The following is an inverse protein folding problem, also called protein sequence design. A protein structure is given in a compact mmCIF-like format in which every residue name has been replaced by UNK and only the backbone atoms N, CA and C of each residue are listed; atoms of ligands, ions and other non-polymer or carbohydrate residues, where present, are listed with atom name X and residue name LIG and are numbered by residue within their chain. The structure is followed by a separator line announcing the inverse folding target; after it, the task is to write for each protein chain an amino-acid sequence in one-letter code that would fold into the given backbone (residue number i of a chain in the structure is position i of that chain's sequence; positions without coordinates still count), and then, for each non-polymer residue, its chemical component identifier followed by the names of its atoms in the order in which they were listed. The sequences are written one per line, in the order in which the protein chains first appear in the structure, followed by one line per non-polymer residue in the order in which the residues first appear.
data_IF_097751630200
#
_entry.id   IF_097751630200
#
_cell.length_a   1.000
_cell.length_b   1.000
_cell.length_c   1.000
_cell.angle_alpha   90.00
_cell.angle_beta   90.00
_cell.angle_gamma   90.00
#
_symmetry.space_group_name_H-M   'P 1'
#
loop_
_entity.id
_entity.type
_entity.pdbx_description
1 polymer ?
#
# COMPACT_ATOMS: atom_id res chain seq x y z
N UNK A 1 -2.88 16.51 9.02
CA UNK A 1 -2.95 16.03 7.35
C UNK A 1 -3.88 14.90 7.57
N UNK A 2 -4.52 15.37 6.45
CA UNK A 2 -6.18 14.67 5.86
C UNK A 2 -5.38 13.88 4.73
N UNK A 3 -4.75 12.45 4.82
CA UNK A 3 -5.15 12.06 3.86
C UNK A 3 -5.89 10.80 3.77
N UNK A 4 -6.70 10.80 3.23
CA UNK A 4 -8.51 9.79 3.29
C UNK A 4 -8.00 8.48 2.41
N UNK A 5 -8.58 7.22 2.52
CA UNK A 5 -8.41 6.30 1.70
C UNK A 5 -9.75 5.83 1.77
N UNK A 6 -10.70 6.72 1.52
CA UNK A 6 -12.29 5.96 0.88
C UNK A 6 -12.26 4.98 -0.14
N UNK A 7 -11.47 4.77 -0.70
CA UNK A 7 -11.86 3.89 -1.94
C UNK A 7 -10.58 2.82 -1.50
N UNK A 8 -11.14 1.16 -1.64
CA UNK A 8 -11.12 0.40 -1.15
C UNK A 8 -10.19 -0.93 -2.50
N UNK A 9 -9.73 0.03 -3.97
CA UNK A 9 -9.43 -0.48 -5.16
C UNK A 9 -7.88 -0.95 -4.70
N UNK A 10 -7.10 -1.78 -5.08
CA UNK A 10 -6.05 -1.81 -4.72
C UNK A 10 -5.73 -2.73 -6.23
N UNK A 11 -4.44 -3.01 -7.01
CA UNK A 11 -3.77 -3.29 -8.03
C UNK A 11 -2.61 -4.18 -7.84
N UNK A 12 -2.37 -5.14 -8.35
CA UNK A 12 -0.76 -6.04 -8.44
C UNK A 12 -0.04 -5.50 -9.53
N UNK A 13 0.84 -4.98 -9.52
CA UNK A 13 1.64 -4.73 -10.82
C UNK A 13 3.05 -6.00 -10.21
N UNK A 14 2.75 -7.09 -11.65
CA UNK A 14 3.85 -7.95 -11.67
C UNK A 14 4.96 -7.34 -12.10
N UNK A 15 5.37 -6.23 -13.01
CA UNK A 15 6.56 -5.72 -13.34
C UNK A 15 7.32 -5.12 -12.20
N UNK A 16 6.60 -4.68 -11.71
CA UNK A 16 7.49 -3.81 -10.02
C UNK A 16 7.17 -4.83 -8.93
N UNK A 17 6.37 -5.70 -8.51
CA UNK A 17 6.25 -6.92 -7.51
C UNK A 17 5.69 -5.85 -6.67
N UNK A 18 4.85 -5.63 -6.80
CA UNK A 18 4.05 -4.81 -5.91
C UNK A 18 2.33 -4.34 -5.32
N UNK A 19 2.19 -4.20 -4.75
CA UNK A 19 0.53 -3.84 -5.07
C UNK A 19 0.45 -2.67 -4.42
N UNK A 20 -0.76 -1.86 -5.82
CA UNK A 20 -0.65 -0.36 -5.74
C UNK A 20 -2.75 -0.27 -5.12
N UNK A 21 -1.94 1.03 -4.58
CA UNK A 21 -2.91 1.44 -3.88
C UNK A 21 -3.02 3.01 -3.59
N UNK A 22 -4.05 3.59 -3.11
CA UNK A 22 -4.37 5.23 -3.74
C UNK A 22 -5.38 6.01 -2.46
N UNK A 23 -4.81 6.89 -2.17
CA UNK A 23 -5.35 7.76 -1.42
C UNK A 23 -6.08 9.35 -1.62
N UNK A 24 -6.59 9.84 -0.76
CA UNK A 24 -6.60 11.22 -1.41
C UNK A 24 -6.33 12.41 -0.48
N UNK A 25 -5.98 13.53 -0.81
CA UNK A 25 -5.67 14.62 -0.24
C UNK A 25 -6.71 15.59 -0.98
N UNK A 26 -7.73 15.72 -0.55
CA UNK A 26 -8.52 17.02 -0.97
C UNK A 26 -9.02 15.96 -2.40
N UNK A 27 -8.80 17.11 -3.08
CA UNK A 27 -9.13 16.21 -4.33
C UNK A 27 -7.76 16.07 -5.16
N UNK A 28 -6.45 15.86 -4.52
CA UNK A 28 -5.27 15.31 -5.19
C UNK A 28 -5.34 13.51 -4.64
N UNK A 29 -5.02 13.22 -5.93
CA UNK A 29 -4.99 11.67 -5.93
C UNK A 29 -3.43 11.48 -5.68
N UNK A 30 -3.04 10.80 -4.40
CA UNK A 30 -2.10 9.88 -3.45
C UNK A 30 -1.90 8.59 -4.16
N UNK A 31 -0.65 8.52 -5.16
CA UNK A 31 -0.72 6.74 -5.29
C UNK A 31 0.81 6.12 -4.03
N UNK A 32 0.34 4.76 -3.67
CA UNK A 32 1.55 4.63 -2.80
C UNK A 32 1.31 2.88 -3.16
N UNK A 33 2.34 2.64 -3.43
CA UNK A 33 2.74 0.64 -3.51
C UNK A 33 3.32 0.41 -1.85
N UNK A 34 3.17 -1.27 -1.98
CA UNK A 34 3.84 -1.88 -1.20
C UNK A 34 4.62 -2.85 -1.37
N UNK A 35 5.44 -3.48 -1.52
CA UNK A 35 6.57 -4.55 -1.90
C UNK A 35 5.89 -5.83 -1.08
N UNK A 36 6.06 -7.08 -2.72
CA UNK A 36 5.69 -8.06 -2.00
C UNK A 36 6.68 -8.36 -0.38
N UNK A 37 7.81 -8.07 -0.59
CA UNK A 37 8.74 -8.40 0.52
C UNK A 37 8.21 -8.07 1.75
N UNK A 38 7.29 -6.76 1.59
CA UNK A 38 6.69 -6.12 2.79
C UNK A 38 5.30 -7.20 3.18
N UNK A 39 4.96 -7.37 2.56
CA UNK A 39 3.78 -8.58 2.54
C UNK A 39 3.78 -9.59 3.20
N UNK A 40 4.73 -10.24 2.53
CA UNK A 40 5.51 -12.03 2.56
C UNK A 40 5.59 -11.81 4.12
N UNK A 41 6.68 -10.48 4.90
CA UNK A 41 6.79 -10.57 6.51
C UNK A 41 5.68 -10.26 7.44
N UNK A 42 4.14 -9.40 6.63
CA UNK A 42 3.68 -9.42 7.25
C UNK A 42 2.66 -10.28 7.42
N UNK A 43 2.27 -11.21 6.09
CA UNK A 43 1.32 -12.31 6.14
C UNK A 43 1.62 -13.94 6.34
N UNK A 44 1.97 -14.24 7.93
CA UNK A 44 2.08 -15.77 7.74
C UNK A 44 1.76 -16.55 7.11
N UNK A 45 0.58 -16.66 5.55
CA UNK A 45 0.32 -17.35 4.76
C UNK A 45 1.39 -17.40 3.70
N UNK A 46 2.07 -16.53 3.50
CA UNK A 46 3.33 -16.44 2.61
C UNK A 46 2.89 -16.35 0.94
N UNK A 47 2.21 -15.45 0.55
CA UNK A 47 1.67 -15.27 -0.48
C UNK A 47 2.47 -15.22 -1.37
N UNK A 48 2.36 -16.01 -2.91
CA UNK A 48 3.26 -16.38 -3.95
C UNK A 48 2.18 -15.70 -5.03
N UNK A 49 0.82 -15.65 -4.71
CA UNK A 49 0.21 -15.54 -6.69
C UNK A 49 -0.19 -13.99 -6.50
N UNK A 50 -0.54 -13.54 -7.20
CA UNK A 50 -1.42 -12.03 -7.38
C UNK A 50 -2.69 -12.24 -6.53
N UNK A 51 -3.51 -13.25 -6.48
CA UNK A 51 -4.92 -13.41 -5.76
C UNK A 51 -4.42 -13.37 -4.47
N UNK A 52 -2.88 -14.25 -3.77
CA UNK A 52 -2.67 -14.38 -2.32
C UNK A 52 -2.18 -13.04 -2.08
N UNK A 53 -1.49 -12.29 -3.09
CA UNK A 53 -0.85 -10.95 -2.37
C UNK A 53 -2.08 -10.28 -1.70
N UNK A 54 -3.27 -9.88 -2.70
CA UNK A 54 -4.28 -9.03 -2.88
C UNK A 54 -5.16 -9.41 -1.74
N UNK A 55 -5.27 -10.51 -1.56
CA UNK A 55 -5.51 -11.12 -0.30
C UNK A 55 -5.10 -10.58 1.44
N UNK A 56 -3.36 -11.23 0.76
CA UNK A 56 -2.87 -9.94 2.25
C UNK A 56 -2.93 -9.06 2.12
N UNK A 57 -2.84 -8.14 0.92
CA UNK A 57 -2.90 -6.38 1.32
C UNK A 57 -4.37 -6.72 2.28
N UNK A 58 -5.75 -7.07 1.86
CA UNK A 58 -7.01 -6.76 2.10
C UNK A 58 -6.92 -7.25 3.68
N UNK A 59 -6.51 -8.34 4.40
CA UNK A 59 -5.96 -8.43 5.40
C UNK A 59 -5.34 -7.65 6.72
N UNK A 60 -4.39 -7.06 5.48
CA UNK A 60 -3.14 -6.29 6.50
C UNK A 60 -3.81 -4.82 6.21
N UNK A 61 -4.81 -4.31 5.45
CA UNK A 61 -5.13 -3.11 4.53
C UNK A 61 -5.07 -1.92 6.13
N UNK A 62 -5.65 -2.31 7.49
CA UNK A 62 -5.64 -1.36 8.29
C UNK A 62 -4.17 -0.67 8.62
N UNK A 63 -3.17 -1.43 8.58
CA UNK A 63 -1.98 -1.66 8.95
C UNK A 63 -1.23 -1.03 8.03
N UNK A 64 -1.65 -1.17 6.59
CA UNK A 64 -0.96 -0.59 5.76
C UNK A 64 -1.15 0.51 5.32
N UNK A 65 -2.56 1.19 5.65
CA UNK A 65 -3.16 2.32 5.64
C UNK A 65 -2.60 3.16 6.43
N UNK A 66 -2.46 2.79 7.92
CA UNK A 66 -1.66 3.40 8.82
C UNK A 66 -0.44 3.79 8.53
N UNK A 67 0.39 3.27 7.79
CA UNK A 67 2.14 2.87 7.31
C UNK A 67 2.23 4.42 6.39
N UNK A 68 0.93 4.20 5.48
CA UNK A 68 0.84 5.46 4.59
C UNK A 68 0.93 6.32 4.69
N UNK A 69 -0.34 6.54 5.86
CA UNK A 69 -0.31 7.84 6.33
C UNK A 69 0.80 8.69 7.50
N UNK A 70 1.66 7.79 7.42
CA UNK A 70 2.56 8.03 8.26
C UNK A 70 3.81 8.50 7.21
N UNK A 71 3.67 7.92 6.28
CA UNK A 71 4.78 7.97 5.02
C UNK A 71 4.62 9.00 4.49
N UNK A 72 3.02 9.83 4.24
CA UNK A 72 2.68 10.60 3.12
C UNK A 72 3.17 12.01 4.04
N UNK A 73 3.33 12.78 2.53
CA UNK A 73 4.15 13.94 2.84
C UNK A 73 3.52 14.89 1.72
N UNK A 74 2.65 15.97 2.23
CA UNK A 74 2.08 17.25 1.49
C UNK A 74 3.45 17.80 0.57
N UNK A 75 4.98 17.44 0.86
CA UNK A 75 5.86 18.09 -0.24
C UNK A 75 6.42 17.51 -0.92
N UNK A 76 5.73 15.55 -0.84
CA UNK A 76 6.09 14.93 -1.61
C UNK A 76 6.00 14.63 -3.11
N UNK A 77 6.18 13.82 -3.87
CA UNK A 77 5.98 14.01 -5.24
C UNK A 77 4.40 13.19 -4.92
N UNK A 78 3.71 12.59 -4.47
CA UNK A 78 2.17 12.35 -4.77
C UNK A 78 2.30 10.71 -5.21
N UNK A 79 3.57 9.87 -4.89
CA UNK A 79 3.72 8.99 -4.84
C UNK A 79 4.83 8.01 -4.03
N UNK A 80 4.30 7.18 -3.38
CA UNK A 80 5.31 6.45 -1.74
C UNK A 80 5.10 5.23 -2.21
N UNK A 81 6.35 4.89 -2.01
CA UNK A 81 6.69 3.08 -1.65
C UNK A 81 6.63 3.10 -0.39
N UNK A 82 6.40 1.69 0.02
CA UNK A 82 6.13 1.48 1.60
C UNK A 82 6.90 -0.06 1.13
N UNK A 83 8.30 0.08 2.26
CA UNK A 83 9.00 -1.25 2.20
C UNK A 83 8.61 -2.06 3.66
N UNK A 84 9.92 -3.41 4.00
CA UNK A 84 9.21 -3.61 4.59
C UNK A 84 9.67 -3.09 6.15
N UNK A 85 10.76 -2.36 5.98
CA UNK A 85 11.26 -1.14 6.85
C UNK A 85 10.29 -0.33 7.66
N UNK A 86 8.96 -0.24 7.09
CA UNK A 86 8.08 0.68 7.13
C UNK A 86 6.94 -0.11 8.18
N UNK A 87 6.95 -1.18 8.58
CA UNK A 87 6.29 -1.64 9.49
C UNK A 87 6.69 -2.55 10.68
#
# INVERSE_FOLDING_TARGET
MAIDFPNQSRSYDAKHRCVRFWGHDSAREVSFLIEEDALTRMDQSMPRTEDEFLGAFDAHRDRIVKAARKAYSPRGSGFFALAASDF
#
